data_IF_064943024516
#
_entry.id   IF_064943024516
#
_cell.length_a   1.000
_cell.length_b   1.000
_cell.length_c   1.000
_cell.angle_alpha   90.00
_cell.angle_beta   90.00
_cell.angle_gamma   90.00
#
_symmetry.space_group_name_H-M   'P 1'
#
loop_
_entity.id
_entity.type
_entity.pdbx_description
1 polymer ?
#
# COMPACT_ATOMS: atom_id res chain seq x y z
N UNK A 1 6.48 2.22 18.89
CA UNK A 1 6.48 0.81 18.27
C UNK A 1 6.21 0.89 17.13
N UNK A 2 7.58 0.11 16.01
CA UNK A 2 7.71 0.50 14.89
C UNK A 2 6.39 -0.59 13.91
N UNK A 3 6.03 0.20 13.11
CA UNK A 3 4.83 -0.72 12.10
C UNK A 3 5.78 -1.60 11.23
N UNK A 4 6.60 -2.67 11.56
CA UNK A 4 7.28 -3.76 10.96
C UNK A 4 6.88 -3.85 9.33
N UNK A 5 7.11 -3.04 8.24
CA UNK A 5 7.40 -3.82 6.72
C UNK A 5 6.37 -5.06 6.59
N UNK A 6 5.59 -4.99 6.51
CA UNK A 6 4.73 -6.33 6.48
C UNK A 6 5.06 -6.52 4.48
N UNK A 7 6.30 -7.54 4.48
CA UNK A 7 7.10 -7.99 3.37
C UNK A 7 5.71 -9.07 2.75
N UNK A 8 4.96 -8.53 1.63
CA UNK A 8 4.04 -9.26 1.30
C UNK A 8 4.83 -10.83 0.91
N UNK A 9 4.60 -11.59 1.43
CA UNK A 9 4.56 -12.92 1.12
C UNK A 9 4.45 -13.28 -0.49
N UNK A 10 5.26 -13.94 -1.25
CA UNK A 10 4.97 -14.25 -2.59
C UNK A 10 3.75 -14.93 -2.62
N UNK A 11 3.12 -14.01 -4.07
CA UNK A 11 1.70 -15.76 -4.56
C UNK A 11 1.98 -16.75 -4.35
N UNK A 12 3.13 -17.77 -5.05
CA UNK A 12 3.86 -18.60 -5.26
C UNK A 12 3.90 -19.43 -3.58
N UNK A 13 4.18 -18.56 -2.66
CA UNK A 13 4.04 -19.76 -1.39
C UNK A 13 2.85 -19.70 -0.73
N UNK A 14 1.98 -18.50 -1.34
CA UNK A 14 0.50 -18.63 -0.74
C UNK A 14 -0.28 -19.62 -1.01
N UNK A 15 -0.32 -20.03 -2.73
CA UNK A 15 -0.50 -20.79 -3.39
C UNK A 15 -0.13 -22.39 -2.57
N UNK A 16 1.01 -22.40 -2.25
CA UNK A 16 1.77 -23.66 -1.75
C UNK A 16 1.06 -23.99 -0.23
N UNK A 17 1.07 -22.73 0.27
CA UNK A 17 0.06 -23.15 1.99
C UNK A 17 -0.87 -23.48 1.70
N UNK A 18 -1.79 -23.11 0.29
CA UNK A 18 -3.41 -23.48 0.04
C UNK A 18 -3.25 -25.12 0.01
N UNK A 19 -2.36 -25.22 -0.70
CA UNK A 19 -2.64 -26.79 -1.56
C UNK A 19 -2.01 -27.57 -0.58
N UNK A 20 -1.04 -27.11 0.34
CA UNK A 20 -0.56 -28.25 1.75
C UNK A 20 -1.33 -28.37 2.76
N UNK A 21 -2.31 -27.47 3.44
CA UNK A 21 -3.64 -27.62 3.68
C UNK A 21 -4.49 -28.35 3.54
N UNK A 22 -4.91 -28.36 2.01
CA UNK A 22 -5.68 -28.96 1.48
C UNK A 22 -5.41 -30.63 1.23
N UNK A 23 -4.26 -30.67 1.61
CA UNK A 23 -3.66 -32.20 1.78
C UNK A 23 -3.97 -32.50 3.27
N UNK A 24 -4.66 -31.63 3.76
CA UNK A 24 -4.39 -32.13 5.76
C UNK A 24 -3.56 -32.34 6.16
N UNK A 25 -2.42 -31.14 5.74
CA UNK A 25 -1.28 -30.79 6.39
C UNK A 25 -1.47 -29.85 7.81
N UNK A 26 -1.14 -30.11 9.17
CA UNK A 26 -1.46 -28.59 10.51
C UNK A 26 -1.00 -27.54 9.72
N UNK A 27 -1.24 -26.79 10.54
CA UNK A 27 -0.71 -25.52 10.16
C UNK A 27 0.52 -25.09 10.44
N UNK A 28 0.81 -25.75 12.01
CA UNK A 28 2.52 -25.76 12.51
C UNK A 28 2.96 -26.23 11.83
N UNK A 29 2.93 -27.40 11.02
CA UNK A 29 4.06 -27.97 10.01
C UNK A 29 4.23 -27.04 9.22
N UNK A 30 2.88 -26.87 8.12
CA UNK A 30 3.36 -25.81 6.96
C UNK A 30 4.60 -24.95 7.57
N UNK A 31 3.92 -23.92 8.71
CA UNK A 31 4.99 -23.26 8.62
C UNK A 31 6.36 -23.11 9.31
N UNK A 32 6.43 -24.65 9.84
CA UNK A 32 7.87 -25.36 10.09
C UNK A 32 8.69 -25.29 8.65
N UNK A 33 7.88 -26.25 7.75
CA UNK A 33 8.09 -26.26 6.56
C UNK A 33 8.71 -25.64 5.20
N UNK A 34 7.79 -24.29 5.40
CA UNK A 34 7.68 -22.96 4.99
C UNK A 34 8.51 -21.84 5.11
N UNK A 35 9.25 -22.18 6.60
CA UNK A 35 10.26 -21.05 7.49
C UNK A 35 9.09 -19.62 7.25
N UNK A 36 7.66 -19.37 7.45
CA UNK A 36 7.21 -18.77 7.51
C UNK A 36 6.41 -18.46 9.39
N UNK A 37 5.55 -17.06 9.62
CA UNK A 37 5.61 -17.09 11.03
C UNK A 37 3.89 -17.99 10.75
N UNK A 38 3.31 -18.76 11.73
CA UNK A 38 2.13 -19.74 12.20
C UNK A 38 1.16 -18.51 11.95
N UNK A 39 1.30 -17.13 12.43
CA UNK A 39 0.05 -15.80 11.73
C UNK A 39 -0.04 -16.05 10.33
N UNK A 40 1.21 -16.11 9.75
CA UNK A 40 0.97 -15.55 8.11
C UNK A 40 0.29 -16.95 7.41
N UNK A 41 0.64 -18.11 8.17
CA UNK A 41 -0.34 -19.20 7.38
C UNK A 41 -1.39 -19.46 7.65
N UNK A 42 -1.67 -18.43 8.83
CA UNK A 42 -3.46 -18.36 9.31
C UNK A 42 -3.98 -17.43 8.47
N UNK A 43 -3.36 -16.13 8.23
CA UNK A 43 -3.91 -15.21 7.97
C UNK A 43 -3.71 -15.70 6.65
N UNK A 44 -3.17 -16.39 5.95
CA UNK A 44 -3.49 -16.75 4.54
C UNK A 44 -4.99 -17.78 4.21
N UNK A 45 -4.82 -18.72 5.01
CA UNK A 45 -5.48 -19.77 5.24
C UNK A 45 -7.08 -19.16 5.35
N UNK A 46 -6.96 -17.91 6.07
CA UNK A 46 -8.26 -17.32 6.48
C UNK A 46 -8.80 -16.37 5.20
N UNK A 47 -7.63 -16.06 4.35
CA UNK A 47 -8.42 -15.46 3.02
C UNK A 47 -8.91 -16.06 2.58
N UNK A 48 -8.37 -17.50 2.10
CA UNK A 48 -8.41 -18.27 1.43
C UNK A 48 -9.86 -19.17 1.41
N UNK A 49 -10.33 -18.80 2.85
CA UNK A 49 -11.60 -19.40 3.41
C UNK A 49 -12.77 -18.38 2.99
N UNK A 50 -12.46 -16.89 3.12
CA UNK A 50 -13.14 -15.94 2.96
C UNK A 50 -13.43 -15.70 1.23
N UNK A 51 -12.51 -16.19 0.31
CA UNK A 51 -12.51 -15.92 -0.97
C UNK A 51 -13.64 -17.51 -1.57
N UNK A 52 -13.33 -18.86 -0.95
CA UNK A 52 -13.81 -19.53 -1.05
C UNK A 52 -15.90 -19.18 -0.76
N UNK A 53 -15.70 -18.46 0.65
CA UNK A 53 -17.18 -18.28 0.65
C UNK A 53 -17.89 -17.54 -0.11
N UNK A 54 -17.34 -16.61 -0.90
CA UNK A 54 -17.63 -16.07 -1.79
C UNK A 54 -17.70 -14.27 -1.14
N UNK A 55 -16.76 -14.21 0.07
CA UNK A 55 -16.53 -12.73 0.68
C UNK A 55 -15.99 -11.86 0.22
N UNK A 56 -16.27 -11.13 -0.30
CA UNK A 56 -15.84 -10.04 -0.96
C UNK A 56 -14.04 -9.52 -0.16
N UNK A 57 -13.16 -9.62 -1.02
CA UNK A 57 -12.12 -9.21 -1.10
C UNK A 57 -11.45 -8.12 -0.11
N UNK A 58 -10.92 -7.52 1.01
CA UNK A 58 -10.31 -6.68 1.39
C UNK A 58 -10.47 -5.72 0.62
N UNK A 59 -11.50 -4.74 0.71
CA UNK A 59 -11.44 -3.48 -0.11
C UNK A 59 -9.79 -2.91 0.48
N UNK A 60 -9.11 -2.46 -0.20
CA UNK A 60 -8.05 -1.64 -0.28
C UNK A 60 -8.53 -0.39 0.45
N UNK A 61 -8.28 -0.01 1.43
CA UNK A 61 -8.21 1.45 2.26
C UNK A 61 -7.73 2.32 1.77
N UNK A 62 -8.66 3.14 1.07
CA UNK A 62 -8.06 4.39 0.43
C UNK A 62 -7.97 5.47 1.31
N UNK A 63 -6.29 5.61 1.09
CA UNK A 63 -6.13 6.59 2.44
C UNK A 63 -6.82 7.96 2.30
N UNK A 64 -6.28 8.79 2.90
CA UNK A 64 -6.88 10.38 2.75
C UNK A 64 -6.16 10.97 1.40
N UNK A 65 -7.57 11.75 0.71
CA UNK A 65 -6.97 11.64 -0.43
C UNK A 65 -6.42 13.02 -0.47
N UNK A 66 -5.51 13.04 -1.61
CA UNK A 66 -4.13 13.72 -1.76
C UNK A 66 -5.25 15.41 -2.24
N UNK A 67 -4.37 15.84 -1.62
CA UNK A 67 -4.66 17.41 -1.68
C UNK A 67 -4.76 18.78 -3.60
N UNK A 68 -3.52 17.63 -3.92
CA UNK A 68 -3.09 18.09 -5.55
C UNK A 68 -4.06 17.19 -6.47
N UNK A 69 -4.50 17.81 -7.30
CA UNK A 69 -5.24 16.87 -8.73
C UNK A 69 -4.05 16.42 -9.40
N UNK A 70 -3.94 16.07 -10.14
CA UNK A 70 -2.98 15.24 -11.29
C UNK A 70 -2.63 16.50 -12.08
N UNK A 71 -3.39 17.35 -12.55
CA UNK A 71 -2.98 18.54 -13.73
C UNK A 71 -2.19 19.72 -12.43
N UNK A 72 -2.47 19.69 -11.16
CA UNK A 72 -1.94 20.93 -10.28
C UNK A 72 -0.13 19.90 -10.52
N UNK A 73 -0.51 18.85 -10.36
CA UNK A 73 0.82 18.33 -10.07
C UNK A 73 2.40 18.23 -11.09
N UNK A 74 1.57 18.00 -12.61
CA UNK A 74 2.02 18.43 -13.79
C UNK A 74 2.50 20.16 -13.75
N UNK A 75 1.64 20.70 -13.34
CA UNK A 75 2.00 22.84 -13.65
C UNK A 75 3.40 22.47 -12.45
N UNK A 76 3.25 21.40 -11.41
CA UNK A 76 4.15 22.00 -10.52
C UNK A 76 5.54 21.43 -10.75
N UNK A 77 5.50 20.28 -11.78
CA UNK A 77 6.27 19.65 -12.17
C UNK A 77 7.60 20.53 -13.20
N UNK A 78 6.56 20.52 -14.17
CA UNK A 78 6.80 22.30 -15.19
C UNK A 78 7.17 23.26 -15.02
N UNK A 79 6.98 23.73 -13.80
CA UNK A 79 7.51 24.85 -13.12
C UNK A 79 8.78 24.42 -12.68
N UNK A 80 9.44 23.36 -12.10
CA UNK A 80 10.43 23.07 -11.33
C UNK A 80 11.14 22.93 -12.77
N UNK A 81 11.30 22.24 -13.47
CA UNK A 81 11.64 22.52 -15.29
C UNK A 81 11.82 23.65 -15.30
N UNK A 82 11.10 25.05 -15.54
CA UNK A 82 11.71 26.14 -16.23
C UNK A 82 12.54 26.81 -15.12
N UNK A 83 12.15 26.49 -13.38
CA UNK A 83 13.01 27.66 -12.62
C UNK A 83 13.21 26.55 -11.46
N UNK A 84 14.45 25.98 -11.38
CA UNK A 84 15.03 24.93 -10.25
C UNK A 84 15.55 25.43 -9.23
N UNK A 85 14.84 26.83 -9.02
CA UNK A 85 15.44 27.71 -7.81
C UNK A 85 14.23 27.78 -6.87
N UNK A 86 12.79 27.99 -7.63
CA UNK A 86 11.62 27.87 -6.76
C UNK A 86 11.12 27.04 -6.22
N UNK A 87 12.20 26.59 -5.28
CA UNK A 87 12.10 25.90 -3.83
C UNK A 87 11.29 26.37 -2.99
N UNK A 88 9.87 26.76 -2.77
CA UNK A 88 8.78 26.88 -1.81
C UNK A 88 9.59 26.50 -0.57
N UNK A 89 10.56 26.41 0.44
CA UNK A 89 11.19 26.04 1.69
C UNK A 89 9.95 26.52 2.95
N UNK A 90 9.52 27.91 2.73
CA UNK A 90 8.79 28.07 3.99
C UNK A 90 6.95 27.32 3.64
N UNK A 91 6.97 27.06 4.96
CA UNK A 91 5.49 27.02 5.93
C UNK A 91 5.00 27.80 5.81
N UNK A 92 3.75 28.40 4.79
CA UNK A 92 2.87 29.47 4.75
C UNK A 92 3.38 30.76 5.26
N UNK A 93 3.64 31.48 4.04
CA UNK A 93 2.84 33.18 4.03
C UNK A 93 2.89 33.54 2.41
N UNK A 94 4.29 33.69 2.29
CA UNK A 94 4.52 34.72 0.74
C UNK A 94 5.64 33.68 -0.27
N UNK A 95 5.33 32.47 -0.71
CA UNK A 95 5.79 31.93 -2.20
C UNK A 95 4.55 32.22 -3.41
N UNK A 96 5.36 33.61 -4.43
CA UNK A 96 4.26 33.34 -5.23
C UNK A 96 3.71 32.40 -5.94
N UNK A 97 4.26 31.01 -6.04
CA UNK A 97 3.58 29.86 -6.04
C UNK A 97 2.18 29.32 -5.12
N UNK A 98 2.39 29.59 -4.10
CA UNK A 98 0.93 29.51 -3.06
C UNK A 98 0.12 30.56 -3.57
N UNK A 99 0.68 31.83 -3.92
CA UNK A 99 -0.61 32.87 -4.16
C UNK A 99 -1.16 32.71 -5.42
N UNK A 100 -0.27 32.48 -6.71
CA UNK A 100 -1.18 32.23 -8.10
C UNK A 100 -2.00 31.06 -7.57
N UNK A 101 -1.99 29.59 -6.96
CA UNK A 101 -2.78 28.64 -6.48
C UNK A 101 -4.29 29.04 -5.89
N UNK A 102 -4.15 30.12 -5.13
CA UNK A 102 -5.45 30.27 -4.36
C UNK A 102 -6.32 31.21 -5.52
N UNK A 103 -5.83 32.26 -6.60
CA UNK A 103 -6.13 32.91 -7.33
C UNK A 103 -7.38 32.37 -8.60
N UNK A 104 -7.03 30.93 -8.38
CA UNK A 104 -7.87 30.50 -9.74
C UNK A 104 -9.24 29.74 -8.99
N UNK A 105 -10.26 30.40 -8.03
CA UNK A 105 -11.05 29.75 -7.92
C UNK A 105 -12.08 30.69 -8.92
#
# INVERSE_FOLDING_TARGET
MARGNKKDIPVEIQKLVVHLYLKGRKQADIAIDLQISDRSVKNILRRYRLEREGHAPPVRRRGRPRSLTVMDVDFLVGLIERTPTSICTSRKSNCEICVMLRSRC
#
